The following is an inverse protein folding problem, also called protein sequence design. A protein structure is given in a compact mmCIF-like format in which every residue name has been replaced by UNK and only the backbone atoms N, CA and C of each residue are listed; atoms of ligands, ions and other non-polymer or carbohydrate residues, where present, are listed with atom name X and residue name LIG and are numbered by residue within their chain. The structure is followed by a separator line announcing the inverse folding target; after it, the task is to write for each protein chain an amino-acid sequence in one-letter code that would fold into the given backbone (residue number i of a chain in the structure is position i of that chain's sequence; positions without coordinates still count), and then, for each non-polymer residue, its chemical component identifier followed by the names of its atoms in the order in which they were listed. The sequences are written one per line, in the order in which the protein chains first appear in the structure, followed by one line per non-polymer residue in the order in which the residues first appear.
data_IF_548064967587
#
_entry.id   IF_548064967587
#
_cell.length_a   1.000
_cell.length_b   1.000
_cell.length_c   1.000
_cell.angle_alpha   90.00
_cell.angle_beta   90.00
_cell.angle_gamma   90.00
#
_symmetry.space_group_name_H-M   'P 1'
#
loop_
_entity.id
_entity.type
_entity.pdbx_description
1 polymer ?
#
# COMPACT_ATOMS: atom_id res chain seq x y z
N UNK A 1 -33.94 -7.78 -11.94
CA UNK A 1 -33.02 -7.84 -12.97
C UNK A 1 -32.32 -6.84 -13.38
N UNK A 2 -30.60 -7.29 -13.05
CA UNK A 2 -29.58 -5.54 -13.10
C UNK A 2 -29.31 -5.02 -14.27
N UNK A 3 -29.07 -3.78 -13.76
CA UNK A 3 -28.21 -3.47 -14.71
C UNK A 3 -27.44 -2.24 -13.63
N UNK A 4 -26.52 -2.92 -12.94
CA UNK A 4 -25.18 -1.68 -12.73
C UNK A 4 -24.70 -0.86 -13.65
N UNK A 5 -25.39 0.90 -13.28
CA UNK A 5 -24.22 1.75 -14.10
C UNK A 5 -22.80 1.49 -13.49
N UNK A 6 -22.04 1.07 -14.42
CA UNK A 6 -20.85 1.36 -14.35
C UNK A 6 -20.18 2.93 -14.00
N UNK A 7 -19.82 3.05 -12.74
CA UNK A 7 -19.42 4.44 -12.59
C UNK A 7 -17.60 3.78 -13.07
N UNK A 8 -17.48 4.20 -14.07
CA UNK A 8 -15.87 4.85 -14.76
C UNK A 8 -16.10 5.93 -14.48
N UNK A 9 -15.12 6.22 -13.92
CA UNK A 9 -14.17 7.91 -13.30
C UNK A 9 -13.11 7.72 -14.96
N UNK A 10 -13.61 8.63 -15.71
CA UNK A 10 -12.52 8.83 -16.75
C UNK A 10 -11.05 8.89 -15.82
N UNK A 11 -10.19 8.47 -16.49
CA UNK A 11 -8.56 8.74 -16.08
C UNK A 11 -7.89 9.49 -16.91
N UNK A 12 -8.42 10.85 -16.80
CA UNK A 12 -7.43 11.64 -17.85
C UNK A 12 -6.27 12.33 -16.89
N UNK A 13 -4.94 11.90 -17.01
CA UNK A 13 -4.08 12.47 -16.63
C UNK A 13 -4.19 13.82 -16.84
N UNK A 14 -4.42 15.10 -15.97
CA UNK A 14 -4.97 15.82 -15.81
C UNK A 14 -3.25 16.68 -15.94
N UNK A 15 -3.04 17.52 -16.98
CA UNK A 15 -1.17 17.49 -16.88
C UNK A 15 -1.65 19.02 -16.50
N UNK A 16 -1.03 19.48 -15.76
CA UNK A 16 -0.62 20.27 -15.13
C UNK A 16 0.09 21.12 -16.00
N UNK A 17 -0.61 22.91 -16.23
CA UNK A 17 0.19 23.58 -17.41
C UNK A 17 1.79 23.45 -16.83
N UNK A 18 2.28 23.85 -17.55
CA UNK A 18 3.87 24.04 -17.48
C UNK A 18 4.34 25.65 -15.99
N UNK A 19 3.35 26.58 -16.13
CA UNK A 19 3.24 27.49 -15.75
C UNK A 19 2.69 26.95 -14.32
N UNK A 20 1.85 26.40 -14.02
CA UNK A 20 1.11 26.13 -12.77
C UNK A 20 2.37 24.99 -12.03
N UNK A 21 3.08 24.41 -13.14
CA UNK A 21 3.96 23.30 -11.96
C UNK A 21 5.37 24.14 -11.76
N UNK A 22 5.80 25.61 -12.53
CA UNK A 22 6.67 25.95 -11.60
C UNK A 22 6.27 27.40 -10.69
N UNK A 23 5.06 27.63 -11.05
CA UNK A 23 4.29 28.80 -9.71
C UNK A 23 4.25 27.78 -8.47
N UNK A 24 3.87 26.67 -8.56
CA UNK A 24 3.32 25.89 -7.48
C UNK A 24 4.98 25.28 -6.62
N UNK A 25 5.94 25.42 -7.54
CA UNK A 25 7.29 25.04 -7.44
C UNK A 25 8.05 26.19 -6.39
N UNK A 26 7.69 27.37 -6.92
CA UNK A 26 7.96 28.94 -6.74
C UNK A 26 7.76 28.66 -5.44
N UNK A 27 6.10 28.84 -4.79
CA UNK A 27 5.94 28.65 -3.83
C UNK A 27 6.11 27.93 -2.73
N UNK A 28 6.32 26.47 -3.02
CA UNK A 28 7.32 25.54 -2.02
C UNK A 28 8.60 25.92 -1.47
N UNK A 29 9.04 26.91 -2.33
CA UNK A 29 10.29 27.71 -2.17
C UNK A 29 10.12 28.73 -1.43
N UNK A 30 9.46 29.68 -1.57
CA UNK A 30 9.09 30.80 -1.12
C UNK A 30 8.65 31.11 0.28
N UNK A 31 8.06 29.71 1.26
CA UNK A 31 7.72 29.41 2.28
C UNK A 31 8.33 28.80 3.31
N UNK A 32 10.10 28.58 2.32
CA UNK A 32 10.92 28.29 3.84
C UNK A 32 10.78 26.93 4.26
N UNK A 33 9.64 25.78 3.67
CA UNK A 33 9.44 24.95 4.38
C UNK A 33 10.81 24.39 4.07
N UNK A 34 11.97 23.54 5.13
CA UNK A 34 12.91 22.79 5.03
C UNK A 34 12.70 21.67 4.02
N UNK A 35 13.56 21.72 2.55
CA UNK A 35 13.37 20.49 1.58
C UNK A 35 13.62 19.12 2.84
N UNK A 36 13.83 18.98 3.93
CA UNK A 36 13.66 17.87 4.82
C UNK A 36 11.84 17.70 5.39
N UNK A 37 11.95 18.86 5.27
CA UNK A 37 10.20 18.46 5.30
C UNK A 37 9.38 18.00 4.69
N UNK A 38 9.23 18.50 3.44
CA UNK A 38 9.10 17.87 2.05
C UNK A 38 9.74 16.61 1.90
N UNK A 39 10.47 16.55 1.53
CA UNK A 39 11.28 15.57 1.71
C UNK A 39 10.44 13.74 2.84
N UNK A 40 9.84 13.95 3.86
CA UNK A 40 9.34 13.23 4.99
C UNK A 40 7.91 13.35 4.48
N UNK A 41 7.28 14.39 3.98
CA UNK A 41 5.54 14.66 3.81
C UNK A 41 5.91 13.67 2.42
N UNK A 42 7.12 13.84 1.51
CA UNK A 42 6.91 13.12 -0.41
C UNK A 42 7.27 11.42 0.28
N UNK A 43 7.84 11.03 1.66
CA UNK A 43 8.32 9.35 1.90
C UNK A 43 6.88 8.51 2.50
N UNK A 44 5.90 9.92 3.52
CA UNK A 44 4.56 9.67 3.44
C UNK A 44 3.67 9.25 2.58
N UNK A 45 3.53 10.02 1.56
CA UNK A 45 2.76 10.07 0.55
C UNK A 45 3.39 8.70 -0.54
N UNK A 46 4.25 8.38 -0.48
CA UNK A 46 5.25 7.12 -1.05
C UNK A 46 4.10 6.19 -0.04
N UNK A 47 4.82 6.37 0.67
CA UNK A 47 4.30 4.64 1.69
C UNK A 47 2.76 4.54 1.80
N UNK A 48 1.88 5.59 2.05
CA UNK A 48 0.25 5.58 1.60
C UNK A 48 0.07 5.20 0.09
N UNK A 49 0.96 5.45 -1.08
CA UNK A 49 0.14 5.03 -2.60
C UNK A 49 0.66 4.50 -2.54
N UNK A 50 1.69 3.62 -2.06
CA UNK A 50 2.37 1.97 -2.44
C UNK A 50 1.50 1.40 -1.58
N UNK A 51 0.45 0.61 -2.61
CA UNK A 51 0.11 -0.40 -2.16
C UNK A 51 0.40 -1.59 -1.54
N UNK A 52 2.35 -1.84 -1.98
CA UNK A 52 3.41 -3.00 -1.25
C UNK A 52 2.73 -3.27 0.22
N UNK A 53 2.45 -2.37 1.53
CA UNK A 53 2.11 -2.78 2.86
C UNK A 53 0.84 -3.75 2.64
N UNK A 54 -0.12 -3.07 2.26
CA UNK A 54 -1.68 -3.83 1.96
C UNK A 54 -0.94 -5.45 1.11
N UNK A 55 -0.58 -5.40 0.43
CA UNK A 55 -0.28 -6.40 -0.42
C UNK A 55 0.39 -7.13 0.30
N UNK A 56 1.51 -6.91 1.10
CA UNK A 56 2.41 -8.14 1.77
C UNK A 56 1.74 -8.33 2.66
N UNK A 57 0.47 -7.99 3.60
CA UNK A 57 -0.22 -8.60 4.58
C UNK A 57 -0.82 -9.12 4.22
N UNK A 58 -1.53 -9.29 3.00
CA UNK A 58 -2.50 -10.33 2.16
C UNK A 58 -2.21 -11.25 2.07
N UNK A 59 -0.95 -11.44 1.78
CA UNK A 59 -0.29 -12.79 1.51
C UNK A 59 0.20 -13.32 2.83
N UNK A 60 0.70 -13.02 3.90
CA UNK A 60 0.62 -13.13 5.25
C UNK A 60 -0.51 -14.83 5.41
N UNK A 61 -1.75 -14.82 5.63
CA UNK A 61 -2.62 -15.85 5.34
C UNK A 61 -2.33 -17.06 4.28
N UNK A 62 -2.32 -16.35 3.16
CA UNK A 62 -2.21 -17.43 1.72
C UNK A 62 -0.77 -18.45 2.20
N UNK A 63 0.03 -17.63 2.77
CA UNK A 63 2.13 -18.33 3.31
C UNK A 63 1.34 -19.52 3.99
N UNK A 64 0.59 -19.01 5.66
CA UNK A 64 0.17 -19.96 6.45
C UNK A 64 -0.87 -20.77 5.92
N UNK A 65 -2.12 -21.06 5.59
CA UNK A 65 -3.07 -21.82 4.28
C UNK A 65 -1.98 -22.72 3.68
N UNK A 66 -1.22 -22.35 3.27
CA UNK A 66 -0.29 -23.20 1.86
C UNK A 66 0.55 -24.41 3.14
N UNK A 67 0.78 -23.90 4.08
CA UNK A 67 1.40 -24.59 5.13
C UNK A 67 0.67 -25.61 5.82
N UNK A 68 -0.16 -25.11 6.58
CA UNK A 68 -1.17 -25.78 6.57
C UNK A 68 -2.43 -26.33 6.48
N UNK A 69 -2.58 -27.31 5.49
CA UNK A 69 -3.20 -27.81 4.34
C UNK A 69 -4.55 -28.41 5.49
N UNK A 70 -4.70 -28.18 6.66
CA UNK A 70 -6.11 -28.94 7.02
C UNK A 70 -6.23 -28.73 8.81
N UNK A 71 -7.68 -27.72 8.63
CA UNK A 71 -7.70 -27.14 10.31
C UNK A 71 -8.57 -27.97 10.95
N UNK A 72 -8.70 -28.21 12.16
CA UNK A 72 -9.05 -28.96 13.01
C UNK A 72 -10.43 -28.28 13.53
N UNK A 73 -10.69 -26.74 13.79
CA UNK A 73 -11.85 -26.06 14.04
C UNK A 73 -11.24 -24.51 13.79
N UNK A 74 -12.84 -23.77 13.31
CA UNK A 74 -12.64 -22.53 12.40
C UNK A 74 -11.62 -21.36 14.00
N UNK A 75 -12.06 -21.88 15.48
CA UNK A 75 -10.81 -21.34 16.38
C UNK A 75 -9.79 -21.09 16.23
N UNK A 76 -8.90 -22.73 15.93
CA UNK A 76 -7.81 -22.69 15.68
C UNK A 76 -6.90 -21.73 14.11
N UNK A 77 -7.96 -21.63 13.20
CA UNK A 77 -7.55 -20.91 12.18
C UNK A 77 -7.66 -19.15 12.47
N UNK A 78 -8.54 -18.99 13.70
CA UNK A 78 -8.35 -17.12 14.09
C UNK A 78 -7.22 -17.29 14.73
N UNK A 79 -6.53 -17.91 15.64
CA UNK A 79 -5.73 -18.13 16.56
C UNK A 79 -4.31 -18.16 15.64
N UNK A 80 -4.76 -19.07 14.99
CA UNK A 80 -2.99 -19.28 14.07
C UNK A 80 -2.89 -17.90 13.22
N UNK A 81 -3.91 -17.74 11.89
CA UNK A 81 -3.73 -16.54 11.59
C UNK A 81 -3.10 -15.17 12.53
N UNK A 82 -3.85 -14.87 13.36
CA UNK A 82 -3.71 -13.51 14.69
C UNK A 82 -2.06 -14.03 14.87
N UNK A 83 -1.64 -14.98 15.20
CA UNK A 83 -0.06 -15.29 15.43
C UNK A 83 0.62 -14.89 14.29
N UNK A 84 0.48 -15.49 13.22
CA UNK A 84 1.00 -15.10 12.27
C UNK A 84 1.48 -13.55 11.56
N UNK A 85 0.55 -13.05 12.17
CA UNK A 85 0.28 -11.42 11.39
C UNK A 85 0.88 -11.23 13.33
N UNK A 86 0.92 -10.69 14.10
CA UNK A 86 1.83 -10.92 15.19
C UNK A 86 3.12 -11.00 15.24
N UNK A 87 3.57 -12.22 14.14
CA UNK A 87 5.05 -12.26 14.50
C UNK A 87 5.35 -11.70 13.02
N UNK A 88 4.43 -11.06 11.89
CA UNK A 88 4.78 -10.54 10.71
C UNK A 88 5.07 -8.78 11.00
N UNK A 89 4.48 -8.86 12.06
CA UNK A 89 4.68 -7.15 12.41
C UNK A 89 5.60 -7.00 13.07
N UNK A 90 6.35 -7.82 14.33
CA UNK A 90 7.40 -7.84 15.17
C UNK A 90 8.85 -7.50 13.83
N UNK A 91 8.59 -8.57 13.03
CA UNK A 91 9.54 -8.94 11.63
C UNK A 91 10.21 -7.75 10.47
N UNK A 92 8.75 -6.49 11.14
CA UNK A 92 8.64 -6.02 10.21
C UNK A 92 8.01 -5.92 8.61
N UNK A 93 7.35 -7.07 8.47
CA UNK A 93 7.34 -7.14 6.70
C UNK A 93 7.05 -6.30 6.24
N UNK A 94 7.00 -5.93 5.39
CA UNK A 94 6.62 -5.00 3.95
C UNK A 94 7.61 -6.69 3.08
N UNK A 95 7.12 -7.76 3.08
CA UNK A 95 7.43 -8.89 2.27
C UNK A 95 7.23 -8.32 0.51
N UNK A 96 8.25 -7.32 0.05
CA UNK A 96 8.64 -7.04 -1.54
C UNK A 96 9.55 -8.08 -1.39
N UNK A 97 8.92 -9.43 -1.76
CA UNK A 97 9.72 -10.82 -2.50
C UNK A 97 8.88 -10.71 -4.25
N UNK A 98 10.11 -9.62 -4.80
CA UNK A 98 10.53 -8.92 -6.06
C UNK A 98 11.16 -10.43 -6.78
N UNK A 99 11.18 -11.61 -6.44
CA UNK A 99 12.32 -12.39 -6.97
C UNK A 99 11.24 -13.40 -6.78
N UNK A 100 10.55 -14.23 -8.03
CA UNK A 100 9.71 -14.91 -8.25
C UNK A 100 8.95 -15.22 -9.24
N UNK A 101 7.89 -14.00 -9.95
CA UNK A 101 7.20 -14.38 -11.33
C UNK A 101 8.40 -14.54 -12.46
N UNK A 102 8.66 -15.98 -12.23
CA UNK A 102 8.77 -16.62 -13.99
C UNK A 102 7.41 -17.46 -14.39
#
# INVERSE_FOLDING_TARGET
MLASEQYSCPNEKRNFSAEFKRESAQLVVDQNYAVAEVAKAMDIRKAIYTTNAIESLNNVPHVVIKKLKVFPTDDSIRTVVYLAIKDASKNGVCLSRTDGWQ
#
